data_IF_192564951791
#
_entry.id   IF_192564951791
#
_cell.length_a   1.000
_cell.length_b   1.000
_cell.length_c   1.000
_cell.angle_alpha   90.00
_cell.angle_beta   90.00
_cell.angle_gamma   90.00
#
_symmetry.space_group_name_H-M   'P 1'
#
loop_
_entity.id
_entity.type
_entity.pdbx_description
1 polymer ?
#
# COMPACT_ATOMS: atom_id res chain seq x y z
N UNK A 1 -10.21 -8.10 -9.66
CA UNK A 1 -9.74 -7.35 -8.52
C UNK A 1 -9.29 -5.99 -8.90
N UNK A 2 -9.09 -4.52 -8.55
CA UNK A 2 -8.36 -3.40 -9.03
C UNK A 2 -6.96 -4.12 -8.47
N UNK A 3 -6.44 -3.23 -9.58
CA UNK A 3 -4.53 -3.12 -9.18
C UNK A 3 -4.27 -2.18 -7.96
N UNK A 4 -3.72 -2.23 -7.51
CA UNK A 4 -3.07 -1.02 -6.28
C UNK A 4 -2.04 -0.25 -6.67
N UNK A 5 -2.46 0.99 -6.70
CA UNK A 5 -1.50 2.40 -6.78
C UNK A 5 -0.42 2.25 -5.70
N UNK A 6 0.89 2.02 -5.78
CA UNK A 6 2.04 2.24 -5.17
C UNK A 6 2.46 3.15 -4.76
N UNK A 7 1.77 4.54 -5.24
CA UNK A 7 1.85 5.83 -4.81
C UNK A 7 0.65 6.24 -3.47
N UNK A 8 -0.45 5.32 -3.36
CA UNK A 8 -2.00 5.43 -2.47
C UNK A 8 -1.07 6.13 -0.99
N UNK A 9 -1.94 6.25 -0.04
CA UNK A 9 -1.78 6.45 1.07
C UNK A 9 -1.72 4.90 1.62
N UNK A 10 -1.15 4.39 3.13
CA UNK A 10 -1.16 3.69 3.50
C UNK A 10 -2.46 3.12 3.84
N UNK A 11 -3.60 3.57 4.38
CA UNK A 11 -5.13 3.19 4.37
C UNK A 11 -5.13 2.63 3.02
N UNK A 12 -5.42 3.59 2.26
CA UNK A 12 -5.95 2.14 0.53
C UNK A 12 -5.62 1.34 0.22
N UNK A 13 -3.88 1.69 0.42
CA UNK A 13 -3.43 0.22 0.94
C UNK A 13 -3.49 -1.31 1.52
N UNK A 14 -3.70 -0.95 2.61
CA UNK A 14 -4.68 -1.71 4.13
C UNK A 14 -5.85 -2.38 3.58
N UNK A 15 -6.60 -1.25 2.73
CA UNK A 15 -7.86 -1.53 2.28
C UNK A 15 -7.87 -2.54 1.56
N UNK A 16 -6.84 -2.24 0.42
CA UNK A 16 -6.58 -3.13 -0.93
C UNK A 16 -6.33 -4.66 0.00
N UNK A 17 -5.46 -4.86 0.79
CA UNK A 17 -5.02 -6.18 1.33
C UNK A 17 -6.29 -6.54 2.40
N UNK A 18 -7.03 -6.09 3.19
CA UNK A 18 -8.28 -6.80 3.44
C UNK A 18 -8.77 -7.27 2.32
N UNK A 19 -9.75 -6.69 1.92
CA UNK A 19 -10.27 -7.41 0.35
C UNK A 19 -9.66 -8.00 -0.25
N UNK A 20 -8.62 -8.07 -0.68
CA UNK A 20 -7.53 -9.63 -0.73
C UNK A 20 -7.79 -10.58 0.07
N UNK A 21 -7.61 -10.41 1.43
CA UNK A 21 -8.09 -11.42 2.38
C UNK A 21 -9.15 -11.98 2.12
N UNK A 22 -10.21 -11.29 2.35
CA UNK A 22 -11.93 -11.40 2.47
C UNK A 22 -11.60 -12.10 1.27
N UNK A 23 -11.72 -11.84 0.28
CA UNK A 23 -11.75 -12.64 -1.35
C UNK A 23 -10.90 -13.79 -1.23
N UNK A 24 -9.64 -13.98 -0.99
CA UNK A 24 -9.39 -15.28 -0.80
C UNK A 24 -9.90 -15.95 -0.02
N UNK A 25 -10.61 -15.99 1.47
CA UNK A 25 -11.25 -16.46 2.50
C UNK A 25 -12.49 -17.47 1.56
N UNK A 26 -13.20 -16.61 0.37
CA UNK A 26 -14.32 -17.16 -0.14
C UNK A 26 -13.33 -18.35 -1.22
N UNK A 27 -12.23 -18.54 -1.58
CA UNK A 27 -12.41 -19.32 -2.29
C UNK A 27 -11.66 -20.53 -1.91
N UNK A 28 -12.29 -21.68 -1.76
CA UNK A 28 -12.13 -22.59 -1.10
C UNK A 28 -10.46 -23.71 -1.20
N UNK A 29 -10.05 -22.94 -2.38
CA UNK A 29 -9.26 -24.06 -3.12
C UNK A 29 -7.75 -22.82 -2.72
N UNK A 30 -7.19 -21.51 -2.37
CA UNK A 30 -6.48 -20.69 -2.34
C UNK A 30 -6.16 -21.04 -0.63
N UNK A 31 -4.79 -21.59 -0.64
CA UNK A 31 -4.33 -21.98 0.51
C UNK A 31 -2.72 -22.01 0.64
N UNK A 32 -1.98 -21.81 1.58
CA UNK A 32 -0.51 -21.27 1.22
C UNK A 32 -0.01 -21.21 0.03
N UNK A 33 1.29 -21.71 -0.53
CA UNK A 33 1.68 -20.58 -1.65
C UNK A 33 0.76 -20.38 -2.99
N UNK A 34 -0.49 -20.93 -3.19
CA UNK A 34 -1.18 -20.17 -3.81
C UNK A 34 -1.88 -18.91 -3.84
N UNK A 35 -1.64 -18.59 -2.24
CA UNK A 35 -2.03 -17.49 -1.91
C UNK A 35 -1.04 -16.04 -2.43
N UNK A 36 0.15 -16.57 -1.68
CA UNK A 36 1.28 -15.71 -2.79
C UNK A 36 1.16 -15.94 -4.55
N UNK A 37 0.92 -16.68 -5.29
CA UNK A 37 0.81 -16.90 -6.83
C UNK A 37 -0.75 -15.99 -7.15
N UNK A 38 -1.82 -15.86 -6.22
CA UNK A 38 -3.03 -14.48 -6.45
C UNK A 38 -2.45 -13.34 -6.00
N UNK A 39 -2.19 -12.98 -4.66
CA UNK A 39 -1.62 -11.85 -5.08
C UNK A 39 -0.48 -11.05 -5.65
N UNK A 40 0.51 -12.11 -6.29
CA UNK A 40 1.45 -11.81 -7.07
C UNK A 40 0.69 -11.35 -8.42
N UNK A 41 -0.46 -12.38 -8.70
CA UNK A 41 -1.35 -11.67 -9.93
C UNK A 41 -1.99 -10.31 -10.05
N UNK A 42 -2.64 -10.30 -8.69
CA UNK A 42 -3.47 -9.07 -8.67
C UNK A 42 -2.97 -7.91 -8.40
N UNK A 43 -1.55 -7.76 -7.80
CA UNK A 43 -1.39 -6.35 -6.97
C UNK A 43 -0.83 -5.25 -8.63
N UNK A 44 -1.07 -5.90 -9.79
CA UNK A 44 -0.51 -5.01 -11.15
C UNK A 44 0.73 -4.76 -10.85
N UNK A 45 1.40 -4.40 -12.19
CA UNK A 45 2.43 -4.48 -12.22
C UNK A 45 3.53 -3.44 -11.62
N UNK A 46 3.09 -2.67 -11.17
CA UNK A 46 3.95 -1.60 -10.62
C UNK A 46 4.24 -1.77 -9.37
N UNK A 47 3.07 -1.88 -8.38
CA UNK A 47 3.64 -3.38 -7.20
C UNK A 47 4.67 -4.39 -7.06
N UNK A 48 4.17 -4.88 -8.20
CA UNK A 48 5.35 -5.97 -8.72
C UNK A 48 6.88 -5.84 -8.93
N UNK A 49 6.79 -5.12 -9.50
CA UNK A 49 8.19 -4.12 -10.23
C UNK A 49 8.88 -3.75 -8.59
N UNK A 50 7.88 -3.32 -7.49
CA UNK A 50 8.46 -2.32 -6.06
C UNK A 50 9.04 -3.84 -5.39
N UNK A 51 7.96 -4.67 -5.40
CA UNK A 51 8.36 -5.80 -4.42
C UNK A 51 9.43 -6.83 -5.47
N UNK A 52 9.50 -7.54 -6.44
CA UNK A 52 11.08 -7.55 -7.24
C UNK A 52 11.98 -6.83 -6.21
N UNK A 53 12.09 -5.59 -5.95
CA UNK A 53 13.33 -4.65 -5.79
C UNK A 53 13.43 -4.49 -4.39
N UNK A 54 12.55 -4.96 -3.59
CA UNK A 54 12.33 -4.96 -2.01
C UNK A 54 12.60 -6.80 -1.24
N UNK A 55 12.56 -7.60 -2.35
CA UNK A 55 12.60 -9.02 -2.33
C UNK A 55 14.10 -9.47 -2.26
N UNK A 56 15.21 -8.76 -3.13
CA UNK A 56 16.44 -8.86 -3.33
C UNK A 56 16.85 -8.95 -2.58
N UNK A 57 17.90 -10.40 -2.77
CA UNK A 57 18.51 -11.11 -3.75
C UNK A 57 17.30 -12.33 -3.82
N UNK A 58 16.29 -12.66 -3.58
CA UNK A 58 15.23 -13.72 -2.87
C UNK A 58 14.12 -13.57 -4.68
N UNK A 59 13.09 -14.30 -4.50
CA UNK A 59 12.00 -13.91 -5.62
C UNK A 59 10.51 -13.98 -4.61
N UNK A 60 9.88 -12.79 -5.33
CA UNK A 60 8.88 -12.41 -4.42
C UNK A 60 8.07 -13.82 -4.36
N UNK A 61 8.10 -14.68 -5.09
CA UNK A 61 7.56 -15.86 -5.29
C UNK A 61 8.05 -17.16 -4.05
N UNK A 62 8.74 -16.84 -3.51
CA UNK A 62 9.83 -17.63 -2.56
C UNK A 62 9.18 -17.09 -1.35
N UNK A 63 8.57 -16.06 -1.03
CA UNK A 63 8.89 -14.91 0.18
C UNK A 63 7.15 -16.00 0.93
N UNK A 64 7.10 -16.40 2.03
CA UNK A 64 5.51 -15.90 2.64
C UNK A 64 4.99 -14.70 2.07
N UNK A 65 3.71 -14.71 2.11
CA UNK A 65 2.67 -13.72 2.31
C UNK A 65 2.88 -12.84 3.28
N UNK A 66 3.01 -13.44 4.31
CA UNK A 66 3.05 -12.26 5.67
C UNK A 66 4.41 -11.14 5.18
N UNK A 67 5.56 -11.84 5.01
CA UNK A 67 6.73 -11.15 4.39
C UNK A 67 6.66 -10.42 3.14
N UNK A 68 5.74 -10.63 2.37
CA UNK A 68 5.38 -9.95 1.12
C UNK A 68 4.52 -8.65 1.20
N UNK A 69 3.55 -9.17 2.39
CA UNK A 69 2.18 -7.55 3.24
C UNK A 69 3.34 -6.91 3.79
N UNK A 70 4.14 -7.00 4.81
CA UNK A 70 4.73 -6.06 5.43
C UNK A 70 6.10 -5.73 4.47
N UNK A 71 6.78 -6.15 3.60
CA UNK A 71 7.42 -5.21 2.68
C UNK A 71 6.81 -4.44 2.03
N UNK A 72 5.52 -4.25 1.24
CA UNK A 72 4.71 -3.07 0.59
C UNK A 72 4.31 -2.24 1.73
N UNK A 73 3.70 -2.46 2.91
CA UNK A 73 3.23 -1.51 4.03
C UNK A 73 4.00 -1.08 4.09
N UNK A 74 5.76 -1.56 4.79
CA UNK A 74 6.96 -0.59 4.78
C UNK A 74 7.34 0.38 4.03
N UNK A 75 6.95 0.20 2.75
CA UNK A 75 7.63 1.04 1.50
C UNK A 75 6.43 1.91 1.49
N UNK A 76 4.93 1.90 1.68
CA UNK A 76 3.87 2.98 1.31
C UNK A 76 4.05 3.81 2.84
N UNK A 77 4.47 2.81 4.07
CA UNK A 77 4.37 3.95 5.45
C UNK A 77 6.16 4.53 5.22
N UNK A 78 6.98 4.55 4.37
CA UNK A 78 8.20 4.76 4.30
C UNK A 78 7.65 5.91 3.56
N UNK A 79 6.77 6.28 2.58
CA UNK A 79 6.66 6.92 1.44
C UNK A 79 5.93 8.57 2.06
N UNK A 80 5.02 8.40 3.29
CA UNK A 80 4.59 9.14 4.58
C UNK A 80 5.86 9.38 5.35
N UNK A 81 7.26 9.82 5.11
CA UNK A 81 7.97 10.47 5.88
C UNK A 81 7.83 11.53 6.58
N UNK A 82 7.81 11.75 7.92
CA UNK A 82 8.00 12.83 9.27
C UNK A 82 8.37 14.05 7.96
N UNK A 83 9.35 14.15 7.71
CA UNK A 83 9.88 15.38 6.91
C UNK A 83 9.30 15.64 5.75
N UNK A 84 8.71 14.87 4.96
CA UNK A 84 7.77 14.78 4.04
C UNK A 84 6.44 15.56 4.11
N UNK A 85 5.65 14.49 5.14
CA UNK A 85 4.93 15.40 5.64
C UNK A 85 4.69 16.85 6.30
N UNK A 86 6.07 17.14 7.36
CA UNK A 86 6.04 18.81 7.62
C UNK A 86 6.75 19.25 6.49
N UNK A 87 6.89 19.13 4.89
CA UNK A 87 7.05 19.89 4.09
C UNK A 87 5.49 19.87 3.53
N UNK A 88 4.65 19.50 3.57
CA UNK A 88 3.35 19.46 2.65
C UNK A 88 2.83 20.55 3.81
N UNK A 89 2.97 20.29 5.18
CA UNK A 89 2.55 21.12 6.00
C UNK A 89 2.97 22.45 6.28
N UNK A 90 4.12 22.57 5.67
CA UNK A 90 4.47 23.92 5.82
C UNK A 90 4.40 24.72 4.50
N UNK A 91 3.94 23.70 3.13
CA UNK A 91 3.81 24.70 1.82
C UNK A 91 1.85 24.92 1.97
N UNK A 92 1.35 24.29 2.91
CA UNK A 92 0.12 24.56 2.76
C UNK A 92 -0.35 26.20 3.53
N UNK A 93 -0.66 27.18 2.68
CA UNK A 93 -1.41 28.50 3.03
C UNK A 93 -2.76 28.44 3.07
N UNK A 94 -3.43 29.04 3.94
CA UNK A 94 -5.12 29.04 4.44
C UNK A 94 -5.15 30.28 3.31
N UNK A 95 -6.13 30.54 2.39
CA UNK A 95 -6.86 31.16 1.87
C UNK A 95 -7.50 32.08 2.64
N UNK A 96 -7.42 33.54 2.01
CA UNK A 96 -8.11 34.60 3.28
C UNK A 96 -9.98 34.45 3.17
N UNK A 97 -9.92 33.99 2.67
CA UNK A 97 -11.68 33.43 2.00
C UNK A 97 -11.93 32.46 2.82
N UNK A 98 -11.01 31.47 3.08
CA UNK A 98 -11.24 29.81 4.36
C UNK A 98 -11.42 30.14 5.47
N UNK A 99 -12.58 29.63 5.93
CA UNK A 99 -12.61 29.73 7.02
C UNK A 99 -11.64 28.99 7.50
N UNK A 100 -11.24 28.89 9.53
CA UNK A 100 -9.98 28.05 10.12
C UNK A 100 -11.06 26.23 10.17
N UNK A 101 -12.21 26.35 10.35
CA UNK A 101 -13.02 25.18 10.46
C UNK A 101 -12.77 23.87 9.34
N UNK A 102 -12.81 25.32 8.40
CA UNK A 102 -12.34 24.13 7.13
C UNK A 102 -11.40 23.72 6.61
N UNK A 103 -10.59 24.23 7.28
CA UNK A 103 -9.02 24.68 6.88
C UNK A 103 -8.23 23.25 7.57
N UNK A 104 -8.90 22.86 9.00
CA UNK A 104 -8.25 22.37 10.14
C UNK A 104 -8.12 20.92 9.76
N UNK A 105 -9.25 20.35 8.96
CA UNK A 105 -9.55 18.65 8.75
C UNK A 105 -8.01 18.41 7.29
N UNK A 106 -7.41 19.48 6.77
CA UNK A 106 -6.64 19.08 5.76
C UNK A 106 -5.64 19.12 6.23
N UNK A 107 -5.19 19.82 7.36
CA UNK A 107 -3.72 19.37 8.37
C UNK A 107 -3.61 18.37 8.34
#
# INVERSE_FOLDING_TARGET
MEQVDTNSTSEAFEDYLERFEIWSMTKKDVKGDKIVAHILAFIGREAYSLLKTLAYPEKPISLPYATLKELLLNHVKRTSFECRERAKFHKMIRQSNRKVKEFIPKL
#
